data_IF_392936215647
#
_entry.id   IF_392936215647
#
_cell.length_a   1.000
_cell.length_b   1.000
_cell.length_c   1.000
_cell.angle_alpha   90.00
_cell.angle_beta   90.00
_cell.angle_gamma   90.00
#
_symmetry.space_group_name_H-M   'P 1'
#
loop_
_entity.id
_entity.type
_entity.pdbx_description
1 polymer ?
#
# COMPACT_ATOMS: atom_id res chain seq x y z
N UNK A 1 -40.49 8.49 -6.15
CA UNK A 1 -39.80 8.00 -4.79
C UNK A 1 -38.27 7.45 -5.33
N UNK A 2 -37.74 7.50 -6.12
CA UNK A 2 -36.70 6.76 -6.13
C UNK A 2 -36.04 7.42 -7.52
N UNK A 3 -34.74 8.57 -6.68
CA UNK A 3 -34.22 8.89 -7.57
C UNK A 3 -33.21 8.06 -8.47
N UNK A 4 -33.63 8.01 -10.31
CA UNK A 4 -33.13 7.48 -11.08
C UNK A 4 -31.22 7.71 -11.37
N UNK A 5 -30.82 6.61 -10.29
CA UNK A 5 -29.32 6.81 -10.56
C UNK A 5 -28.80 6.72 -11.47
N UNK A 6 -29.09 7.40 -12.57
CA UNK A 6 -27.74 6.82 -14.11
C UNK A 6 -26.90 6.92 -13.56
N UNK A 7 -26.22 6.12 -12.80
CA UNK A 7 -24.29 6.46 -12.71
C UNK A 7 -23.82 5.28 -13.25
N UNK A 8 -22.60 5.37 -14.29
CA UNK A 8 -21.98 4.20 -14.58
C UNK A 8 -21.46 3.28 -13.48
N UNK A 9 -21.91 2.02 -13.84
CA UNK A 9 -22.13 0.58 -13.37
C UNK A 9 -20.48 0.68 -12.93
N UNK A 10 -19.50 1.29 -12.33
CA UNK A 10 -18.31 0.85 -12.23
C UNK A 10 -18.58 1.02 -10.71
N UNK A 11 -17.58 0.04 -10.54
CA UNK A 11 -17.69 -0.35 -8.45
C UNK A 11 -17.03 0.61 -8.37
N UNK A 12 -16.23 1.52 -8.38
CA UNK A 12 -15.61 2.79 -7.77
C UNK A 12 -16.54 4.51 -7.59
N UNK A 13 -17.51 4.00 -8.24
CA UNK A 13 -18.70 5.06 -8.16
C UNK A 13 -20.03 4.62 -6.79
N UNK A 14 -19.67 3.39 -7.27
CA UNK A 14 -20.18 2.41 -5.89
C UNK A 14 -19.83 2.48 -4.89
N UNK A 15 -18.66 2.08 -4.60
CA UNK A 15 -17.81 2.58 -3.42
C UNK A 15 -17.99 4.18 -2.62
N UNK A 16 -17.62 4.93 -3.92
CA UNK A 16 -17.92 6.64 -3.52
C UNK A 16 -19.67 6.50 -2.56
N UNK A 17 -20.29 5.79 -3.18
CA UNK A 17 -21.52 6.22 -2.68
C UNK A 17 -21.80 5.93 -1.42
N UNK A 18 -21.57 4.08 -1.61
CA UNK A 18 -21.39 3.98 0.28
C UNK A 18 -20.35 4.72 0.59
N UNK A 19 -19.61 5.62 0.63
CA UNK A 19 -18.92 6.04 1.60
C UNK A 19 -19.44 7.78 2.24
N UNK A 20 -20.31 7.88 0.95
CA UNK A 20 -20.63 9.35 1.09
C UNK A 20 -22.14 9.60 1.20
N UNK A 21 -22.84 8.46 1.74
CA UNK A 21 -24.13 8.52 2.17
C UNK A 21 -24.51 8.12 3.53
N UNK A 22 -25.59 8.47 3.90
CA UNK A 22 -26.04 8.24 5.69
C UNK A 22 -26.32 7.12 6.15
N UNK A 23 -26.02 6.16 5.09
CA UNK A 23 -25.79 5.01 5.16
C UNK A 23 -24.82 4.30 6.58
N UNK A 24 -23.83 4.98 6.56
CA UNK A 24 -22.71 4.75 7.69
C UNK A 24 -23.14 5.02 8.96
N UNK A 25 -24.72 6.33 8.67
CA UNK A 25 -25.21 6.49 10.50
C UNK A 25 -26.26 5.60 10.82
N UNK A 26 -26.42 5.45 10.06
CA UNK A 26 -28.04 4.43 10.29
C UNK A 26 -27.70 2.81 10.28
N UNK A 27 -26.49 2.43 9.40
CA UNK A 27 -25.93 1.15 9.87
C UNK A 27 -24.49 1.17 9.98
N UNK A 28 -24.16 1.36 11.02
CA UNK A 28 -22.54 1.40 11.24
C UNK A 28 -22.13 0.09 11.24
N UNK A 29 -22.40 -1.02 12.11
CA UNK A 29 -21.75 -2.49 11.61
C UNK A 29 -21.70 -2.82 10.41
N UNK A 30 -22.61 -2.59 9.90
CA UNK A 30 -22.81 -2.96 8.55
C UNK A 30 -21.42 -2.34 7.44
N UNK A 31 -21.90 -1.24 7.44
CA UNK A 31 -20.50 -0.06 7.06
C UNK A 31 -19.44 -0.65 7.28
N UNK A 32 -18.99 -1.13 8.70
CA UNK A 32 -17.80 -1.91 9.23
C UNK A 32 -17.01 -3.09 8.22
N UNK A 33 -18.36 -3.97 8.49
CA UNK A 33 -18.31 -5.32 7.30
C UNK A 33 -17.68 -5.02 6.28
N UNK A 34 -18.36 -4.37 5.34
CA UNK A 34 -18.28 -3.81 4.16
C UNK A 34 -16.88 -3.66 4.07
N UNK A 35 -16.59 -2.59 4.36
CA UNK A 35 -14.62 -1.91 4.72
C UNK A 35 -13.73 -3.17 4.70
N UNK A 36 -14.20 -4.26 5.94
CA UNK A 36 -13.29 -4.81 5.71
C UNK A 36 -13.20 -6.57 4.67
N UNK A 37 -14.80 -6.59 4.30
CA UNK A 37 -14.94 -7.31 3.14
C UNK A 37 -13.58 -6.47 1.68
N UNK A 38 -13.66 -5.13 1.83
CA UNK A 38 -13.01 -4.19 0.96
C UNK A 38 -11.71 -4.55 0.84
N UNK A 39 -11.00 -4.39 2.12
CA UNK A 39 -9.92 -4.47 2.36
C UNK A 39 -9.07 -5.66 1.66
N UNK A 40 -10.16 -7.02 2.50
CA UNK A 40 -9.46 -8.34 1.92
C UNK A 40 -9.27 -8.45 0.72
N UNK A 41 -8.08 -8.23 0.03
CA UNK A 41 -7.92 -8.77 -1.78
C UNK A 41 -8.87 -9.83 -1.84
N UNK A 42 -9.65 -9.92 -2.91
CA UNK A 42 -10.21 -11.33 -3.29
C UNK A 42 -9.39 -11.98 -3.93
N UNK A 43 -7.90 -11.75 -4.33
CA UNK A 43 -7.33 -12.39 -5.46
C UNK A 43 -5.81 -12.48 -4.75
N UNK A 44 -4.96 -13.27 -4.74
CA UNK A 44 -3.80 -13.72 -4.65
C UNK A 44 -2.79 -13.06 -5.53
N UNK A 45 -3.05 -13.05 -6.91
CA UNK A 45 -2.55 -11.92 -8.14
C UNK A 45 -1.66 -10.62 -6.97
N UNK A 46 -2.32 -9.82 -6.64
CA UNK A 46 -1.45 -8.53 -6.29
C UNK A 46 -0.14 -8.85 -5.17
N UNK A 47 -0.82 -10.09 -3.91
CA UNK A 47 0.27 -10.57 -3.69
C UNK A 47 1.17 -11.65 -4.13
N UNK A 48 1.19 -11.99 -5.46
CA UNK A 48 2.11 -12.56 -6.27
C UNK A 48 3.14 -11.72 -6.82
N UNK A 49 2.39 -10.93 -7.12
CA UNK A 49 3.27 -9.33 -7.49
C UNK A 49 4.42 -8.93 -6.54
N UNK A 50 3.80 -9.22 -5.84
CA UNK A 50 4.52 -7.80 -4.28
C UNK A 50 6.16 -9.39 -4.21
N UNK A 51 5.00 -10.48 -3.87
CA UNK A 51 6.49 -11.66 -3.44
C UNK A 51 7.33 -11.67 -4.89
N UNK A 52 7.06 -11.73 -6.46
CA UNK A 52 7.47 -11.84 -7.42
C UNK A 52 8.77 -10.16 -7.43
N UNK A 53 8.57 -9.31 -7.21
CA UNK A 53 9.10 -8.17 -7.02
C UNK A 53 10.24 -8.04 -5.46
N UNK A 54 9.92 -9.14 -4.48
CA UNK A 54 11.03 -9.11 -3.54
C UNK A 54 11.87 -10.13 -3.71
N UNK A 55 11.46 -11.27 -4.75
CA UNK A 55 12.44 -12.06 -4.79
C UNK A 55 13.49 -11.27 -6.00
N UNK A 56 12.92 -10.82 -6.97
CA UNK A 56 13.80 -9.48 -7.92
C UNK A 56 14.80 -9.07 -6.66
N UNK A 57 14.14 -8.63 -5.82
CA UNK A 57 15.06 -7.18 -5.11
C UNK A 57 16.28 -8.10 -4.73
N UNK A 58 15.96 -9.66 -3.72
CA UNK A 58 16.88 -10.51 -3.31
C UNK A 58 17.84 -11.23 -4.39
N UNK A 59 17.19 -11.23 -5.19
CA UNK A 59 18.23 -12.31 -6.33
C UNK A 59 18.90 -11.50 -7.26
N UNK A 60 18.41 -9.88 -7.45
CA UNK A 60 19.60 -9.30 -8.44
C UNK A 60 20.55 -8.37 -7.73
N UNK A 61 20.80 -8.43 -6.05
CA UNK A 61 21.60 -7.81 -5.63
C UNK A 61 22.88 -9.11 -5.57
N UNK A 62 22.46 -10.59 -5.56
CA UNK A 62 23.19 -11.34 -5.71
C UNK A 62 23.80 -11.56 -4.04
N UNK A 63 22.95 -10.91 -2.93
CA UNK A 63 23.71 -10.66 -2.05
C UNK A 63 23.35 -11.71 -0.76
N UNK A 64 23.81 -12.61 0.05
CA UNK A 64 23.67 -12.72 1.81
C UNK A 64 23.35 -11.73 2.33
N UNK A 65 22.31 -10.96 2.23
CA UNK A 65 21.72 -10.16 2.61
C UNK A 65 20.73 -10.00 4.18
N UNK A 66 20.93 -9.92 5.14
CA UNK A 66 19.89 -10.58 6.52
C UNK A 66 18.76 -10.03 6.43
N UNK A 67 18.10 -10.59 6.86
CA UNK A 67 16.81 -10.37 7.06
C UNK A 67 15.84 -9.04 6.97
N UNK A 68 16.36 -8.30 8.28
CA UNK A 68 16.45 -6.89 8.76
C UNK A 68 16.52 -6.19 7.66
N UNK A 69 17.66 -6.41 6.98
CA UNK A 69 17.75 -5.49 5.55
C UNK A 69 17.12 -5.42 4.36
N UNK A 70 16.85 -6.90 4.07
CA UNK A 70 15.64 -7.03 3.26
C UNK A 70 14.17 -6.62 3.34
N UNK A 71 14.07 -6.55 4.84
CA UNK A 71 13.02 -6.45 5.10
C UNK A 71 12.66 -4.75 4.92
N UNK A 72 13.59 -3.72 5.64
CA UNK A 72 13.25 -2.50 5.29
C UNK A 72 13.72 -2.11 3.84
N UNK A 73 14.04 -2.96 3.18
CA UNK A 73 14.43 -2.51 1.67
C UNK A 73 12.65 -3.11 0.55
N UNK A 74 12.36 -3.98 1.47
CA UNK A 74 10.81 -4.66 1.31
C UNK A 74 9.68 -3.23 1.27
N UNK A 75 9.98 -2.81 2.58
CA UNK A 75 9.06 -1.51 2.81
C UNK A 75 9.04 -0.41 1.97
N UNK A 76 10.58 0.43 1.77
CA UNK A 76 10.92 1.11 0.65
C UNK A 76 10.33 1.01 -0.94
N UNK A 77 10.49 -0.28 -1.32
CA UNK A 77 9.81 -0.82 -2.54
C UNK A 77 8.12 -0.88 -2.58
N UNK A 78 7.76 -1.18 -1.52
CA UNK A 78 6.04 -0.94 -1.04
C UNK A 78 5.70 0.12 -1.15
N UNK A 79 6.26 1.34 -0.63
CA UNK A 79 6.05 2.66 -0.42
C UNK A 79 7.01 3.69 -1.16
N UNK A 80 6.95 2.74 -2.76
CA UNK A 80 8.20 3.53 -3.75
C UNK A 80 7.80 5.31 -4.05
N UNK A 81 6.71 4.99 -4.69
CA UNK A 81 6.11 6.25 -4.34
C UNK A 81 6.49 7.58 -3.46
N UNK A 82 6.16 7.24 -2.33
CA UNK A 82 7.01 8.69 -1.32
C UNK A 82 8.21 8.20 -0.94
N UNK A 83 8.91 7.00 -1.04
CA UNK A 83 10.26 7.21 -1.04
C UNK A 83 11.12 7.86 -2.48
N UNK A 84 10.13 8.20 -3.76
CA UNK A 84 10.88 8.72 -4.72
C UNK A 84 10.41 10.22 -4.50
N UNK A 85 9.71 11.13 -3.43
CA UNK A 85 9.72 12.36 -2.61
C UNK A 85 10.87 12.96 -1.85
N UNK A 86 11.98 11.09 -0.88
CA UNK A 86 12.78 11.95 -0.03
C UNK A 86 14.10 12.24 -0.62
N UNK A 87 14.54 13.22 -0.21
CA UNK A 87 15.82 13.59 -0.51
C UNK A 87 16.92 13.62 -0.38
N UNK A 88 17.61 12.20 -1.37
CA UNK A 88 18.92 11.33 -1.14
C UNK A 88 19.98 11.78 -0.58
N UNK A 89 20.20 13.09 -1.03
CA UNK A 89 21.20 14.33 -0.22
C UNK A 89 21.20 14.28 1.25
N UNK A 90 20.16 14.59 1.74
CA UNK A 90 20.14 14.75 3.28
C UNK A 90 20.35 13.18 4.06
N UNK A 91 19.97 12.33 3.32
CA UNK A 91 20.12 11.06 4.24
C UNK A 91 21.87 10.70 3.96
N UNK A 92 22.12 10.88 2.81
CA UNK A 92 23.66 10.35 2.60
C UNK A 92 24.40 11.40 3.73
N UNK A 93 24.60 12.68 3.93
CA UNK A 93 24.93 13.52 4.97
C UNK A 93 24.75 12.97 6.40
N UNK A 94 23.48 12.44 6.35
CA UNK A 94 23.16 12.05 8.11
C UNK A 94 24.09 10.77 7.94
N UNK A 95 23.69 10.25 6.95
CA UNK A 95 24.95 8.42 6.84
C UNK A 95 26.06 8.52 7.44
N UNK A 96 26.90 9.91 6.90
CA UNK A 96 28.22 10.30 7.31
C UNK A 96 28.51 11.13 8.13
N UNK A 97 27.02 11.50 9.00
CA UNK A 97 27.77 11.89 10.11
C UNK A 97 27.67 11.16 11.00
N UNK A 98 26.72 9.91 10.75
CA UNK A 98 26.47 9.04 11.88
C UNK A 98 27.36 7.76 11.69
N UNK A 99 28.47 7.81 11.06
CA UNK A 99 29.23 6.60 10.98
C UNK A 99 30.30 7.35 11.99
N UNK A 100 30.74 6.80 12.87
CA UNK A 100 31.69 6.45 13.76
C UNK A 100 32.82 6.39 12.90
N UNK A 101 34.08 7.44 13.28
CA UNK A 101 35.02 7.30 12.29
C UNK A 101 35.93 6.13 13.18
N UNK A 102 36.47 5.40 11.99
CA UNK A 102 36.62 3.71 12.11
C UNK A 102 37.99 3.73 12.75
#
# INVERSE_FOLDING_TARGET
>A
MYKSLNTENTIQSKIKYMRSGDNAVGFPTLAKLYKLFLTISSNSASCERSFSCHRRLKNYLRSTMGQFRLNHLGVLQIERERSSTINYEEIIKQFDSSTVPR
#
